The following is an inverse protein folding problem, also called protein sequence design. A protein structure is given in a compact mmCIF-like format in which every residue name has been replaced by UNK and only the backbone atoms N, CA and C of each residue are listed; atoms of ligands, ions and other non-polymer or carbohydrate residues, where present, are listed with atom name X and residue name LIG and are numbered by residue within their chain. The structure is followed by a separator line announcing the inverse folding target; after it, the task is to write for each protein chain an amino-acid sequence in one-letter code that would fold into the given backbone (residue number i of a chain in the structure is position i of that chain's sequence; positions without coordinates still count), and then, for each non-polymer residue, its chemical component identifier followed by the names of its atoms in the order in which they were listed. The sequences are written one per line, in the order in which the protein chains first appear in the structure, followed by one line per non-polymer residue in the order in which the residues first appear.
data_IF_725650221477
#
_entry.id   IF_725650221477
#
_cell.length_a   1.000
_cell.length_b   1.000
_cell.length_c   1.000
_cell.angle_alpha   90.00
_cell.angle_beta   90.00
_cell.angle_gamma   90.00
#
_symmetry.space_group_name_H-M   'P 1'
#
loop_
_entity.id
_entity.type
_entity.pdbx_description
1 polymer ?
#
# COMPACT_ATOMS: atom_id res chain seq x y z
N UNK A 1 33.25 -53.22 -51.30
CA UNK A 1 34.76 -52.60 -51.74
C UNK A 1 34.36 -51.68 -50.70
N UNK A 2 35.32 -51.40 -49.78
CA UNK A 2 36.79 -50.64 -50.51
C UNK A 2 36.32 -49.03 -50.47
N UNK A 3 36.41 -47.88 -49.91
CA UNK A 3 37.70 -47.32 -49.09
C UNK A 3 37.44 -45.78 -48.64
N UNK A 4 37.60 -45.43 -47.72
CA UNK A 4 37.99 -44.08 -47.71
C UNK A 4 38.02 -43.00 -48.35
N UNK A 5 37.88 -41.89 -47.79
CA UNK A 5 38.85 -40.50 -47.85
C UNK A 5 38.60 -39.15 -47.11
N UNK A 6 38.82 -38.86 -46.32
CA UNK A 6 38.53 -37.65 -45.21
C UNK A 6 38.62 -36.21 -45.80
N UNK A 7 38.28 -35.17 -46.40
CA UNK A 7 38.63 -33.84 -45.52
C UNK A 7 38.04 -32.68 -45.69
N UNK A 8 37.97 -31.95 -44.44
CA UNK A 8 37.99 -30.58 -44.53
C UNK A 8 36.73 -29.47 -44.46
N UNK A 9 36.22 -29.34 -43.52
CA UNK A 9 35.70 -28.11 -43.49
C UNK A 9 36.27 -26.83 -43.75
N UNK A 10 35.70 -26.02 -44.35
CA UNK A 10 36.37 -24.68 -44.28
C UNK A 10 34.97 -23.84 -44.44
N UNK A 11 34.72 -23.74 -42.72
CA UNK A 11 34.10 -21.81 -42.70
C UNK A 11 34.53 -20.74 -43.09
N UNK A 12 33.94 -20.22 -44.10
CA UNK A 12 34.96 -19.09 -44.59
C UNK A 12 34.62 -18.00 -43.51
N UNK A 13 35.52 -17.93 -42.58
CA UNK A 13 36.06 -17.19 -41.26
C UNK A 13 36.61 -15.88 -41.97
N UNK A 14 35.95 -14.85 -42.39
CA UNK A 14 36.79 -13.76 -42.47
C UNK A 14 37.53 -12.61 -41.16
N UNK A 15 38.80 -13.74 -41.33
CA UNK A 15 39.75 -13.28 -40.49
C UNK A 15 40.07 -12.17 -41.19
N UNK A 16 39.61 -11.23 -40.92
CA UNK A 16 40.40 -9.83 -41.25
C UNK A 16 41.84 -10.18 -40.26
N UNK A 17 42.43 -10.58 -40.93
CA UNK A 17 43.76 -10.17 -40.38
C UNK A 17 44.52 -8.80 -39.63
N UNK A 18 44.18 -8.43 -38.82
CA UNK A 18 44.94 -6.85 -38.30
C UNK A 18 46.22 -7.17 -38.68
N UNK A 19 46.29 -6.74 -40.02
CA UNK A 19 48.05 -6.24 -40.29
C UNK A 19 48.07 -5.41 -38.77
N UNK A 20 49.05 -5.90 -37.72
CA UNK A 20 49.99 -5.13 -36.91
C UNK A 20 51.12 -4.30 -38.45
N UNK A 21 50.62 -3.25 -38.75
CA UNK A 21 51.14 -2.12 -39.93
C UNK A 21 52.44 -2.08 -38.75
N UNK A 22 53.74 -2.32 -39.47
CA UNK A 22 54.79 -2.18 -38.42
C UNK A 22 55.41 -0.98 -38.74
N UNK A 23 54.95 -0.18 -37.41
CA UNK A 23 54.97 1.46 -37.34
C UNK A 23 56.82 1.18 -37.49
N UNK A 24 56.65 2.20 -38.47
CA UNK A 24 57.91 2.70 -38.70
C UNK A 24 58.68 3.38 -37.64
N UNK A 25 59.95 2.46 -36.69
CA UNK A 25 60.21 3.06 -35.46
C UNK A 25 60.99 4.33 -35.61
N UNK A 26 61.28 5.01 -36.59
CA UNK A 26 61.87 6.44 -36.96
C UNK A 26 60.04 7.69 -37.14
N UNK A 27 58.84 6.86 -36.97
CA UNK A 27 57.54 7.83 -36.83
C UNK A 27 57.54 7.94 -35.37
N UNK A 28 58.07 6.65 -34.76
CA UNK A 28 57.71 6.44 -33.28
C UNK A 28 58.49 8.04 -32.10
N UNK A 29 57.65 9.12 -32.50
CA UNK A 29 57.86 9.85 -31.79
C UNK A 29 58.30 10.09 -29.99
N UNK A 30 58.98 10.55 -29.79
CA UNK A 30 59.07 10.00 -27.74
C UNK A 30 57.93 10.42 -27.25
N UNK A 31 56.94 11.11 -27.41
CA UNK A 31 55.64 11.01 -26.80
C UNK A 31 54.43 10.05 -27.14
N UNK A 32 54.48 9.37 -27.71
CA UNK A 32 53.91 8.08 -28.07
C UNK A 32 53.69 6.86 -27.24
N UNK A 33 54.62 7.03 -26.31
CA UNK A 33 54.60 6.20 -24.85
C UNK A 33 54.03 6.93 -23.82
N UNK A 34 53.99 7.67 -23.94
CA UNK A 34 53.03 9.06 -23.00
C UNK A 34 51.46 9.09 -23.68
N UNK A 35 51.16 8.75 -24.76
CA UNK A 35 49.82 8.76 -25.16
C UNK A 35 49.38 7.09 -24.81
N UNK A 36 50.37 6.50 -25.12
CA UNK A 36 49.58 4.66 -25.35
C UNK A 36 49.00 4.69 -23.61
N UNK A 37 49.84 5.56 -22.73
CA UNK A 37 49.84 5.19 -20.79
C UNK A 37 48.64 5.92 -20.75
N UNK A 38 48.42 6.64 -21.76
CA UNK A 38 47.01 7.60 -21.68
C UNK A 38 46.22 7.19 -21.85
N UNK A 39 45.97 6.36 -23.08
CA UNK A 39 45.36 6.23 -23.52
C UNK A 39 44.85 4.67 -23.21
N UNK A 40 45.26 3.83 -22.07
CA UNK A 40 45.42 2.41 -21.83
C UNK A 40 44.14 3.30 -20.13
N UNK A 41 45.39 4.27 -19.56
CA UNK A 41 44.41 5.15 -19.01
C UNK A 41 43.18 5.09 -18.99
N UNK A 42 42.60 6.04 -20.11
CA UNK A 42 41.82 6.30 -20.34
C UNK A 42 41.10 5.08 -20.63
N UNK A 43 41.19 4.11 -21.55
CA UNK A 43 40.52 3.11 -21.73
C UNK A 43 39.86 2.04 -20.31
N UNK A 44 41.01 2.10 -19.78
CA UNK A 44 40.97 1.19 -17.82
C UNK A 44 39.74 2.34 -17.35
N UNK A 45 39.46 3.70 -17.56
CA UNK A 45 38.70 4.42 -17.01
C UNK A 45 37.46 4.41 -17.72
N UNK A 46 37.38 4.01 -18.94
CA UNK A 46 36.20 3.96 -19.75
C UNK A 46 35.16 2.37 -19.86
N UNK A 47 36.26 1.39 -18.99
CA UNK A 47 36.17 -0.08 -19.18
C UNK A 47 35.26 -0.14 -17.60
N UNK A 48 36.54 0.45 -16.60
CA UNK A 48 35.70 0.60 -15.44
C UNK A 48 34.44 1.32 -15.40
N UNK A 49 33.97 2.73 -15.81
CA UNK A 49 32.44 3.15 -16.34
C UNK A 49 31.81 2.38 -16.89
N UNK A 50 32.17 2.00 -18.06
CA UNK A 50 31.29 0.38 -18.19
C UNK A 50 31.10 -0.67 -17.54
N UNK A 51 31.85 -0.98 -16.91
CA UNK A 51 31.88 -2.47 -15.88
C UNK A 51 30.93 -1.82 -14.66
N UNK A 52 30.63 -0.48 -14.29
CA UNK A 52 29.67 0.15 -13.59
C UNK A 52 28.53 0.35 -14.04
N UNK A 53 28.71 0.21 -15.29
CA UNK A 53 27.01 0.56 -15.68
C UNK A 53 25.96 -0.09 -15.70
N UNK A 54 25.36 -0.44 -14.75
CA UNK A 54 24.67 -1.33 -13.90
C UNK A 54 24.06 -1.62 -15.06
N UNK A 55 23.71 -3.37 -15.67
CA UNK A 55 23.18 -4.10 -16.40
C UNK A 55 21.79 -3.91 -15.90
N UNK A 56 20.69 -2.95 -15.40
CA UNK A 56 19.40 -3.03 -15.03
C UNK A 56 18.81 -2.41 -15.73
N UNK A 57 17.25 -3.13 -16.07
CA UNK A 57 16.25 -2.35 -16.92
C UNK A 57 15.08 -1.77 -15.85
N UNK A 58 15.01 -0.44 -16.09
CA UNK A 58 13.81 0.45 -15.63
C UNK A 58 12.39 -0.43 -15.53
N UNK A 59 11.26 -0.69 -14.45
CA UNK A 59 10.34 -0.99 -14.91
C UNK A 59 9.55 -0.22 -13.92
N UNK A 60 8.28 -0.29 -13.85
CA UNK A 60 7.43 0.18 -13.70
C UNK A 60 5.88 -0.78 -12.66
N UNK A 61 5.61 -1.21 -11.98
CA UNK A 61 4.94 -1.74 -11.25
C UNK A 61 3.19 -1.53 -11.55
N UNK A 62 2.48 -2.34 -11.46
CA UNK A 62 0.78 -2.22 -11.59
C UNK A 62 0.20 -1.03 -11.01
N UNK A 63 1.23 -0.54 -10.59
CA UNK A 63 0.66 1.41 -9.62
C UNK A 63 1.10 2.48 -10.05
N UNK A 64 2.36 2.41 -10.83
CA UNK A 64 3.14 3.29 -11.26
C UNK A 64 4.26 3.84 -11.06
N UNK A 65 4.71 2.92 -9.73
CA UNK A 65 5.98 2.80 -9.32
C UNK A 65 7.39 2.10 -9.63
N UNK A 66 8.20 2.76 -9.51
CA UNK A 66 9.49 2.38 -10.42
C UNK A 66 10.64 1.54 -9.43
N UNK A 67 10.77 0.43 -10.23
CA UNK A 67 11.80 -0.55 -9.79
C UNK A 67 13.32 -0.81 -10.45
N UNK A 68 13.93 -1.42 -10.45
CA UNK A 68 15.01 -1.81 -11.29
C UNK A 68 15.16 -3.25 -11.29
N UNK A 69 15.14 -3.79 -12.47
CA UNK A 69 15.33 -5.27 -12.86
C UNK A 69 16.78 -5.78 -13.36
N UNK A 70 17.60 -6.64 -12.20
CA UNK A 70 18.75 -6.93 -12.76
C UNK A 70 18.52 -8.13 -13.46
N UNK A 71 20.33 -8.12 -14.47
CA UNK A 71 19.84 -9.52 -15.49
C UNK A 71 19.91 -10.83 -14.42
N UNK A 72 20.69 -10.60 -13.33
CA UNK A 72 20.61 -12.11 -12.32
C UNK A 72 19.18 -12.28 -11.46
N UNK A 73 18.19 -11.60 -11.85
CA UNK A 73 16.87 -11.96 -11.10
C UNK A 73 16.60 -11.08 -10.17
N UNK A 74 17.72 -10.27 -10.04
CA UNK A 74 17.69 -9.48 -8.71
C UNK A 74 16.49 -8.33 -8.62
N UNK A 75 15.34 -7.58 -7.81
CA UNK A 75 14.72 -7.18 -7.89
C UNK A 75 15.02 -5.68 -7.09
N UNK A 76 15.65 -4.68 -7.63
CA UNK A 76 15.71 -3.50 -6.05
C UNK A 76 14.52 -2.20 -6.58
N UNK A 77 13.61 -2.26 -5.37
CA UNK A 77 13.13 -0.73 -5.39
C UNK A 77 13.32 0.15 -4.96
N UNK A 78 12.91 1.37 -5.70
CA UNK A 78 13.44 2.76 -5.90
C UNK A 78 12.65 3.81 -5.01
N UNK A 79 13.04 4.34 -3.96
CA UNK A 79 12.40 5.29 -3.55
C UNK A 79 12.59 6.46 -4.12
N UNK A 80 11.60 6.90 -4.80
CA UNK A 80 11.29 8.29 -5.88
C UNK A 80 10.41 9.18 -4.64
N UNK A 81 10.50 10.35 -5.01
CA UNK A 81 9.84 11.28 -4.55
C UNK A 81 8.27 11.37 -4.52
N UNK A 82 7.90 10.38 -5.16
CA UNK A 82 6.24 9.96 -5.53
C UNK A 82 6.16 8.93 -5.32
N UNK A 83 6.59 8.05 -4.37
CA UNK A 83 6.47 6.65 -3.69
C UNK A 83 5.00 7.31 -2.86
N UNK A 84 4.24 6.14 -2.60
CA UNK A 84 2.91 6.11 -2.18
C UNK A 84 2.99 4.40 -1.71
N UNK A 85 2.34 4.46 -0.21
CA UNK A 85 2.23 2.92 0.37
C UNK A 85 1.08 2.50 -0.07
N UNK A 86 0.84 1.39 -0.85
CA UNK A 86 0.25 0.41 -0.93
C UNK A 86 0.45 -0.95 -0.45
N UNK A 87 -1.44 -1.77 -0.40
CA UNK A 87 -1.58 -3.58 -0.17
C UNK A 87 -0.74 -3.92 -1.43
N UNK A 88 0.38 -4.56 -0.31
CA UNK A 88 1.02 -6.04 -1.59
C UNK A 88 -0.12 -7.11 -2.30
N UNK A 89 0.72 -7.20 -3.63
CA UNK A 89 -0.24 -8.24 -4.69
C UNK A 89 0.41 -9.09 -4.50
N UNK A 90 -0.02 -10.55 -4.91
CA UNK A 90 0.23 -11.89 -4.82
C UNK A 90 1.17 -11.82 -6.12
N UNK A 91 1.68 -11.54 -7.29
CA UNK A 91 1.93 -11.36 -8.21
C UNK A 91 3.32 -10.73 -8.51
N UNK A 92 3.41 -10.23 -7.07
CA UNK A 92 4.80 -8.60 -7.16
C UNK A 92 5.37 -8.82 -6.00
N UNK A 93 5.71 -10.37 -5.20
CA UNK A 93 6.08 -10.41 -3.64
C UNK A 93 7.59 -10.37 -3.56
N UNK A 94 7.96 -10.58 -4.73
CA UNK A 94 9.44 -10.42 -4.72
C UNK A 94 9.55 -8.76 -4.54
N UNK A 95 8.99 -8.13 -5.62
CA UNK A 95 9.52 -6.87 -5.72
C UNK A 95 8.89 -6.00 -4.30
N UNK A 96 7.37 -6.44 -3.90
CA UNK A 96 7.56 -6.28 -1.88
C UNK A 96 8.39 -6.68 -1.14
N UNK A 97 9.09 -7.80 -0.95
CA UNK A 97 9.97 -7.61 -0.24
C UNK A 97 11.34 -6.62 -0.68
N UNK A 98 11.57 -6.53 -1.48
CA UNK A 98 12.61 -5.48 -1.91
C UNK A 98 12.20 -3.96 -1.44
N UNK A 99 11.30 -4.08 -1.67
CA UNK A 99 10.38 -2.33 -1.52
C UNK A 99 10.55 -2.18 0.55
N UNK A 100 10.61 -3.62 1.66
CA UNK A 100 10.38 -3.60 2.72
C UNK A 100 12.15 -3.01 2.96
N UNK A 101 12.54 -3.39 2.47
CA UNK A 101 14.30 -4.08 2.88
C UNK A 101 14.89 -2.21 2.57
N UNK A 102 13.85 -1.42 1.49
CA UNK A 102 13.87 -0.41 1.02
C UNK A 102 13.85 0.67 1.95
N UNK A 103 12.55 0.69 2.40
CA UNK A 103 11.89 1.24 3.41
C UNK A 103 12.65 1.23 4.77
N UNK A 104 12.88 0.55 5.31
CA UNK A 104 13.88 0.40 6.45
C UNK A 104 15.16 0.95 6.26
N UNK A 105 15.84 1.33 4.86
CA UNK A 105 16.87 2.30 4.90
C UNK A 105 16.62 3.45 5.00
N UNK A 106 15.01 4.17 4.39
CA UNK A 106 14.70 5.28 4.60
C UNK A 106 13.82 5.60 5.87
N UNK A 107 14.46 5.06 7.06
CA UNK A 107 13.55 5.37 8.12
C UNK A 107 11.85 5.09 8.04
N UNK A 108 11.41 4.63 7.36
CA UNK A 108 9.81 4.14 7.42
C UNK A 108 9.82 2.84 7.76
N UNK A 109 9.47 3.04 8.95
CA UNK A 109 9.59 1.37 9.49
C UNK A 109 8.01 0.73 9.63
N UNK A 110 7.49 1.55 9.94
CA UNK A 110 5.74 0.96 10.25
C UNK A 110 4.81 0.79 9.32
N UNK A 111 5.44 1.41 7.69
CA UNK A 111 5.05 1.01 6.51
C UNK A 111 5.47 -0.60 6.16
N UNK A 112 6.88 -0.59 6.28
CA UNK A 112 7.36 -2.01 5.80
C UNK A 112 6.76 -2.75 6.75
N UNK A 113 6.51 -2.81 8.31
CA UNK A 113 5.95 -3.92 8.80
C UNK A 113 4.70 -3.74 8.93
N UNK A 114 3.82 -2.85 7.77
CA UNK A 114 2.37 -3.27 6.90
C UNK A 114 2.70 -4.36 6.33
N UNK A 115 3.51 -3.52 5.21
CA UNK A 115 3.67 -4.34 4.05
C UNK A 115 4.24 -5.86 4.08
N UNK A 116 5.28 -6.08 5.37
CA UNK A 116 5.53 -7.55 5.52
C UNK A 116 4.52 -8.04 6.09
N UNK A 117 3.19 -8.05 7.09
CA UNK A 117 2.48 -8.22 7.61
C UNK A 117 1.33 -8.53 6.33
N UNK A 118 0.78 -7.91 5.45
CA UNK A 118 0.52 -8.04 4.22
C UNK A 118 0.82 -9.07 3.36
N UNK A 119 1.99 -8.82 3.26
CA UNK A 119 2.95 -10.26 2.30
C UNK A 119 2.62 -12.05 3.02
N UNK A 120 2.53 -11.87 4.47
CA UNK A 120 2.03 -13.04 5.12
C UNK A 120 0.70 -13.41 4.58
N UNK A 121 -0.46 -12.37 4.87
CA UNK A 121 -1.09 -12.65 4.62
C UNK A 121 -1.43 -13.33 2.80
N UNK A 122 -1.04 -12.67 1.91
CA UNK A 122 -0.82 -13.11 0.17
C UNK A 122 -0.30 -14.51 0.30
N UNK A 123 1.07 -14.73 0.76
CA UNK A 123 1.32 -16.31 1.05
C UNK A 123 0.57 -16.95 1.74
N UNK A 124 -0.15 -16.80 2.51
CA UNK A 124 -1.31 -17.43 3.17
C UNK A 124 -2.35 -17.88 2.06
N UNK A 125 -2.61 -16.54 1.44
CA UNK A 125 -4.12 -16.95 0.06
C UNK A 125 -3.37 -17.68 -0.93
N UNK A 126 -2.18 -17.56 -1.63
CA UNK A 126 -1.83 -18.31 -2.73
C UNK A 126 -1.27 -19.58 -2.48
N UNK A 127 -0.72 -20.12 -1.26
CA UNK A 127 -0.31 -21.47 -0.90
C UNK A 127 -0.82 -21.92 0.42
N UNK A 128 -1.54 -21.28 0.76
CA UNK A 128 -2.29 -21.75 1.93
C UNK A 128 -1.62 -21.72 3.82
N UNK A 129 -0.04 -21.79 2.90
CA UNK A 129 0.89 -22.25 4.22
C UNK A 129 1.95 -21.19 4.04
N UNK A 130 2.67 -20.67 5.31
CA UNK A 130 4.20 -19.79 5.08
C UNK A 130 5.02 -20.63 4.60
N UNK A 131 5.01 -22.15 3.76
CA UNK A 131 5.97 -23.08 3.28
C UNK A 131 7.08 -22.76 2.08
N UNK A 132 6.62 -21.10 1.52
CA UNK A 132 8.24 -20.97 0.46
C UNK A 132 9.24 -20.50 1.77
N UNK A 133 10.62 -20.72 0.62
CA UNK A 133 12.03 -19.83 1.40
C UNK A 133 11.39 -18.42 1.50
N UNK A 134 10.69 -17.69 0.65
CA UNK A 134 10.65 -16.64 0.09
C UNK A 134 9.58 -15.97 1.52
N UNK A 135 8.48 -16.62 1.63
CA UNK A 135 7.68 -16.47 2.24
C UNK A 135 8.25 -16.48 4.41
N UNK A 136 9.27 -17.57 4.33
CA UNK A 136 9.97 -17.48 5.42
C UNK A 136 10.92 -16.64 5.42
N UNK A 137 12.16 -16.13 4.47
CA UNK A 137 12.43 -14.86 4.77
C UNK A 137 11.55 -13.67 5.15
N UNK A 138 10.90 -13.27 4.30
CA UNK A 138 9.69 -12.34 4.66
C UNK A 138 9.33 -12.34 6.14
N UNK A 139 8.55 -13.57 6.48
CA UNK A 139 8.42 -13.71 8.12
C UNK A 139 9.84 -13.63 8.95
N UNK A 140 11.33 -14.04 8.30
CA UNK A 140 12.28 -13.51 9.15
C UNK A 140 12.79 -11.79 9.76
N UNK A 141 12.14 -11.48 8.22
CA UNK A 141 12.86 -9.94 8.56
C UNK A 141 11.88 -9.05 8.75
N UNK A 142 10.16 -9.60 9.30
CA UNK A 142 8.97 -9.08 9.89
C UNK A 142 9.44 -9.02 11.27
N UNK A 143 9.64 -10.29 11.84
CA UNK A 143 10.61 -10.84 13.14
C UNK A 143 11.70 -9.71 13.85
N UNK A 144 12.63 -9.66 12.84
CA UNK A 144 13.94 -8.91 13.11
C UNK A 144 13.31 -7.12 12.93
N UNK A 145 12.45 -6.79 12.54
CA UNK A 145 11.80 -5.63 12.58
C UNK A 145 10.59 -5.16 13.95
N UNK A 146 9.86 -6.64 14.53
CA UNK A 146 9.10 -6.31 15.62
C UNK A 146 10.02 -6.03 16.79
N UNK A 147 11.34 -7.36 16.52
CA UNK A 147 11.81 -7.09 17.64
C UNK A 147 12.93 -5.93 17.86
N UNK A 148 13.23 -5.17 16.93
CA UNK A 148 13.79 -4.51 17.00
C UNK A 148 12.85 -2.81 17.18
N UNK A 149 11.75 -2.64 16.97
CA UNK A 149 10.90 -1.29 17.64
C UNK A 149 9.67 -2.20 18.45
N UNK A 150 10.14 -3.19 19.36
CA UNK A 150 9.82 -3.57 20.41
C UNK A 150 9.11 -2.83 21.77
N UNK A 151 10.09 -1.65 21.35
CA UNK A 151 9.90 -0.82 22.75
C UNK A 151 8.78 0.19 22.61
N UNK A 152 8.43 -0.34 21.11
CA UNK A 152 6.99 1.22 20.49
C UNK A 152 5.63 0.16 19.96
N UNK A 153 5.44 -0.85 21.18
CA UNK A 153 4.16 -1.80 20.69
C UNK A 153 3.23 -1.15 20.43
N UNK A 154 2.74 -0.21 21.58
CA UNK A 154 1.82 1.41 20.75
C UNK A 154 1.73 1.57 19.73
N UNK A 155 2.55 2.07 19.15
CA UNK A 155 2.97 2.75 17.67
C UNK A 155 3.05 1.47 16.51
N UNK A 156 3.49 0.35 17.01
CA UNK A 156 3.29 -1.00 16.15
C UNK A 156 1.65 -1.25 15.84
N UNK A 157 0.80 -1.42 17.22
CA UNK A 157 -0.43 -1.88 16.82
C UNK A 157 -1.53 -0.62 16.21
N UNK A 158 -1.28 0.34 16.61
CA UNK A 158 -1.57 1.50 15.60
C UNK A 158 -1.30 1.85 13.89
N UNK A 159 0.18 2.06 13.90
CA UNK A 159 0.07 2.12 12.72
C UNK A 159 0.20 0.87 11.95
N UNK A 160 0.36 -0.69 12.26
CA UNK A 160 0.51 -1.37 10.89
C UNK A 160 -0.84 -2.38 11.08
N UNK A 161 -2.39 -1.87 11.59
CA UNK A 161 -3.10 -2.54 11.52
C UNK A 161 -3.76 -1.04 11.05
N UNK A 162 -5.09 -2.27 9.94
CA UNK A 162 -5.20 -3.34 9.60
C UNK A 162 -4.11 -3.49 8.53
N UNK A 163 -3.54 -4.59 8.15
CA UNK A 163 -3.03 -5.01 7.12
C UNK A 163 -3.11 -5.72 5.78
N UNK A 164 -2.84 -6.00 5.20
CA UNK A 164 -3.72 -7.10 3.35
C UNK A 164 -3.51 -7.04 2.65
N UNK A 165 -3.88 -8.24 1.98
CA UNK A 165 -3.34 -8.52 0.11
C UNK A 165 -4.43 -8.39 -0.77
N UNK A 166 -4.04 -8.09 -1.68
CA UNK A 166 -4.70 -8.05 -3.02
C UNK A 166 -4.25 -9.13 -3.82
N UNK A 167 -5.42 -10.04 -3.71
CA UNK A 167 -5.79 -11.47 -4.50
C UNK A 167 -7.10 -11.61 -5.56
N UNK A 168 -6.78 -12.52 -6.39
CA UNK A 168 -7.71 -12.46 -7.88
C UNK A 168 -8.79 -11.51 -7.22
N UNK A 169 -8.04 -10.18 -7.76
CA UNK A 169 -9.05 -8.87 -7.76
C UNK A 169 -9.96 -8.44 -6.61
N UNK A 170 -9.32 -8.79 -4.95
CA UNK A 170 -10.03 -8.87 -3.76
C UNK A 170 -8.99 -8.24 -2.92
N UNK A 171 -9.08 -7.02 -1.94
CA UNK A 171 -8.87 -6.68 -1.10
C UNK A 171 -8.88 -7.13 0.01
N UNK A 172 -8.32 -8.15 0.55
CA UNK A 172 -8.49 -8.80 2.00
C UNK A 172 -7.80 -8.26 3.09
N UNK A 173 -8.46 -7.76 4.07
CA UNK A 173 -8.16 -7.16 5.09
C UNK A 173 -8.25 -7.89 6.11
N UNK A 174 -7.17 -7.93 7.24
CA UNK A 174 -7.09 -8.81 8.41
C UNK A 174 -6.57 -7.46 9.87
N UNK A 175 -6.85 -7.73 10.73
CA UNK A 175 -6.56 -7.35 11.90
C UNK A 175 -6.45 -7.82 13.02
N UNK A 176 -4.80 -8.62 13.58
CA UNK A 176 -4.75 -9.69 14.95
C UNK A 176 -5.50 -9.01 16.11
N UNK A 177 -5.37 -7.90 16.25
CA UNK A 177 -5.50 -6.83 17.60
C UNK A 177 -7.43 -7.24 17.37
N UNK A 178 -7.71 -6.70 16.20
CA UNK A 178 -9.23 -6.70 16.70
C UNK A 178 -9.78 -7.93 16.09
N UNK A 179 -9.62 -8.98 15.73
CA UNK A 179 -9.80 -10.39 15.29
C UNK A 179 -10.81 -10.38 14.18
N UNK A 180 -10.48 -9.47 13.29
CA UNK A 180 -11.65 -9.45 11.86
C UNK A 180 -10.96 -9.69 11.02
N UNK A 181 -11.98 -10.11 9.90
CA UNK A 181 -11.12 -10.01 8.32
C UNK A 181 -12.41 -10.23 7.41
N UNK A 182 -11.61 -9.50 6.06
CA UNK A 182 -13.16 -8.99 5.76
C UNK A 182 -12.33 -8.86 3.85
N UNK A 183 -13.44 -8.48 2.96
CA UNK A 183 -12.72 -8.73 1.68
C UNK A 183 -14.29 -6.97 1.39
N UNK A 184 -12.67 -6.49 0.41
CA UNK A 184 -13.20 -5.11 -0.04
C UNK A 184 -13.08 -5.03 -1.15
N UNK A 185 -13.38 -3.77 -2.26
CA UNK A 185 -13.12 -3.56 -3.41
C UNK A 185 -12.04 -2.99 -3.91
N UNK A 186 -10.99 -3.27 -4.72
CA UNK A 186 -9.44 -2.79 -4.65
C UNK A 186 -9.84 -1.90 -5.52
N UNK A 187 -10.34 -1.17 -6.23
CA UNK A 187 -10.50 0.50 -6.38
C UNK A 187 -10.54 1.48 -5.40
N UNK A 188 -11.19 0.89 -4.09
CA UNK A 188 -11.43 1.79 -2.63
C UNK A 188 -9.42 1.84 -2.60
N UNK A 189 -9.05 3.19 -2.55
CA UNK A 189 -7.96 4.02 -1.56
C UNK A 189 -7.79 3.63 -0.47
N UNK A 190 -6.93 3.49 -0.26
CA UNK A 190 -6.79 3.30 1.39
C UNK A 190 -5.98 4.52 1.68
N UNK A 191 -6.36 5.24 3.04
CA UNK A 191 -5.87 6.58 3.65
C UNK A 191 -4.64 5.38 4.76
N UNK A 192 -3.25 5.97 4.62
CA UNK A 192 -2.27 5.30 5.15
C UNK A 192 -1.89 6.39 6.49
N UNK A 193 -1.98 5.62 7.40
CA UNK A 193 -1.70 6.83 8.82
C UNK A 193 0.15 6.92 8.74
N UNK A 194 -0.05 8.74 8.40
CA UNK A 194 1.62 8.96 8.68
C UNK A 194 1.52 9.27 9.65
N UNK A 195 0.61 9.77 10.52
CA UNK A 195 0.81 10.03 11.89
C UNK A 195 -0.51 9.52 13.27
N UNK A 196 0.37 9.24 14.08
CA UNK A 196 -0.19 8.10 15.33
C UNK A 196 -1.45 8.94 15.91
N UNK A 197 -2.13 10.25 15.66
CA UNK A 197 -3.08 11.42 16.25
C UNK A 197 -4.23 11.52 15.29
N UNK A 198 -4.26 10.89 13.97
CA UNK A 198 -4.94 12.14 13.10
C UNK A 198 -6.08 10.81 12.90
N UNK A 199 -5.65 9.55 12.92
CA UNK A 199 -7.24 8.95 13.45
C UNK A 199 -7.29 7.61 14.57
N UNK A 200 -6.56 7.62 15.59
CA UNK A 200 -6.46 7.24 16.84
C UNK A 200 -6.64 7.79 18.09
N UNK A 201 -7.02 7.62 19.17
CA UNK A 201 -6.74 8.28 20.12
C UNK A 201 -6.92 7.47 21.27
N UNK A 202 -6.81 7.63 22.55
CA UNK A 202 -6.03 6.63 24.07
C UNK A 202 -6.86 8.07 25.13
N UNK A 203 -8.24 7.71 25.50
CA UNK A 203 -8.58 7.81 26.71
C UNK A 203 -8.43 7.03 27.63
N UNK A 204 -8.85 7.60 29.26
CA UNK A 204 -8.84 7.01 29.95
C UNK A 204 -9.53 5.00 30.61
N UNK A 205 -10.26 5.19 29.55
CA UNK A 205 -11.03 4.14 29.45
C UNK A 205 -11.37 3.26 28.15
N UNK A 206 -10.67 3.91 27.07
CA UNK A 206 -10.63 3.22 25.73
C UNK A 206 -9.27 3.96 24.93
N UNK A 207 -8.95 2.79 24.15
CA UNK A 207 -8.37 3.11 23.07
C UNK A 207 -9.12 3.20 21.60
N UNK A 208 -9.60 4.14 20.56
CA UNK A 208 -9.91 4.08 19.48
C UNK A 208 -8.78 4.05 18.18
N UNK A 209 -9.19 3.73 17.06
CA UNK A 209 -8.70 3.73 15.90
C UNK A 209 -9.71 3.60 14.74
N UNK A 210 -9.34 4.55 13.63
CA UNK A 210 -10.44 4.31 12.59
C UNK A 210 -9.46 4.43 11.25
N UNK A 211 -9.59 3.54 10.37
CA UNK A 211 -9.67 3.14 8.95
C UNK A 211 -10.05 3.63 7.85
N UNK A 212 -9.54 5.05 6.72
CA UNK A 212 -10.44 4.97 6.24
C UNK A 212 -10.23 4.42 4.32
N UNK A 213 -11.32 3.69 3.54
CA UNK A 213 -11.30 3.73 2.25
C UNK A 213 -12.03 4.30 1.34
N UNK A 214 -11.56 5.23 0.51
CA UNK A 214 -12.45 5.85 -0.44
C UNK A 214 -12.23 5.78 -1.57
N UNK A 215 -13.25 6.19 -2.47
CA UNK A 215 -13.42 6.03 -3.57
C UNK A 215 -14.19 7.53 -4.26
N UNK A 216 -12.89 8.36 -4.73
CA UNK A 216 -13.76 9.96 -5.42
C UNK A 216 -14.39 9.52 -6.44
N UNK A 217 -15.61 10.66 -6.01
CA UNK A 217 -16.48 10.54 -6.94
C UNK A 217 -16.79 11.61 -8.50
N UNK A 218 -16.78 11.06 -9.31
CA UNK A 218 -17.15 12.45 -10.03
C UNK A 218 -17.76 13.61 -10.00
N UNK A 219 -17.11 14.40 -9.65
CA UNK A 219 -17.73 15.49 -8.89
C UNK A 219 -18.17 16.67 -9.93
N UNK A 220 -19.32 17.05 -10.53
CA UNK A 220 -19.94 17.93 -11.19
C UNK A 220 -19.02 19.36 -10.77
N UNK A 221 -17.35 20.08 -11.42
CA UNK A 221 -17.22 20.92 -11.80
C UNK A 221 -16.14 20.94 -9.58
N UNK A 222 -15.86 20.57 -9.47
CA UNK A 222 -14.82 21.73 -8.63
C UNK A 222 -13.98 22.33 -9.38
N UNK A 223 -13.71 23.29 -9.32
CA UNK A 223 -12.41 23.78 -10.49
C UNK A 223 -10.85 23.18 -9.71
N UNK A 224 -10.04 22.61 -10.76
CA UNK A 224 -8.73 21.85 -10.05
C UNK A 224 -7.87 23.13 -9.49
N UNK A 225 -8.40 23.33 -8.30
CA UNK A 225 -7.85 24.27 -8.02
C UNK A 225 -7.07 24.40 -6.93
N UNK A 226 -5.44 24.51 -6.25
CA UNK A 226 -4.59 24.33 -5.17
C UNK A 226 -5.17 23.85 -4.17
N UNK A 227 -6.40 24.43 -3.29
CA UNK A 227 -7.52 25.32 -2.62
C UNK A 227 -7.59 23.38 -2.65
N UNK A 228 -8.65 22.72 -3.70
CA UNK A 228 -9.33 21.60 -3.91
C UNK A 228 -8.24 20.36 -3.35
N UNK A 229 -6.85 20.70 -3.66
CA UNK A 229 -5.60 19.52 -3.23
C UNK A 229 -5.15 19.52 -1.70
N UNK A 230 -4.95 20.82 -1.41
CA UNK A 230 -5.19 21.07 -0.13
C UNK A 230 -6.28 20.45 0.56
N UNK A 231 -7.06 20.97 0.15
CA UNK A 231 -8.54 20.46 1.67
C UNK A 231 -8.40 18.76 1.38
N UNK A 232 -7.84 18.38 0.01
CA UNK A 232 -7.97 17.11 0.64
C UNK A 232 -7.05 16.24 1.09
N UNK A 233 -6.12 16.79 1.38
CA UNK A 233 -4.96 16.87 2.75
C UNK A 233 -5.33 17.56 3.69
N UNK A 234 -6.36 18.58 4.08
CA UNK A 234 -5.73 19.63 5.18
C UNK A 234 -7.20 19.22 6.03
N UNK A 235 -8.38 19.03 5.49
CA UNK A 235 -9.64 19.04 6.32
C UNK A 235 -9.52 17.60 6.56
N UNK A 236 -9.78 16.98 8.03
CA UNK A 236 -9.49 15.74 8.17
C UNK A 236 -10.26 15.12 7.62
N UNK A 237 -10.10 13.81 6.99
CA UNK A 237 -11.60 13.07 6.84
C UNK A 237 -12.46 12.48 7.57
N UNK A 238 -12.18 13.13 9.28
CA UNK A 238 -13.61 12.85 10.09
C UNK A 238 -14.81 12.70 9.25
N UNK A 239 -15.30 13.97 8.61
CA UNK A 239 -16.61 14.13 8.50
C UNK A 239 -16.93 13.65 6.96
N UNK A 240 -18.17 13.23 6.67
CA UNK A 240 -19.02 13.00 5.77
C UNK A 240 -19.08 13.64 4.45
N UNK A 241 -18.28 13.47 3.27
CA UNK A 241 -17.91 14.22 2.38
C UNK A 241 -18.87 13.74 1.05
N UNK A 242 -19.65 14.76 0.61
CA UNK A 242 -20.34 13.91 -0.23
C UNK A 242 -19.82 14.13 -2.05
N UNK A 243 -18.17 13.87 -2.15
CA UNK A 243 -17.47 13.81 -3.16
C UNK A 243 -16.70 12.50 -3.23
N UNK A 244 -17.14 12.04 -2.22
CA UNK A 244 -17.03 10.55 -2.18
C UNK A 244 -17.89 9.58 -1.57
N UNK A 245 -17.27 8.06 -2.09
CA UNK A 245 -18.00 7.15 -1.25
C UNK A 245 -16.86 6.95 0.06
N UNK A 246 -17.30 6.54 1.26
CA UNK A 246 -15.70 6.49 2.23
C UNK A 246 -16.96 4.90 3.35
N UNK A 247 -15.95 4.40 2.84
CA UNK A 247 -16.10 2.85 3.78
C UNK A 247 -14.79 3.14 5.25
N UNK A 248 -15.60 2.90 6.27
CA UNK A 248 -14.46 2.98 7.63
C UNK A 248 -14.73 2.26 8.57
N UNK A 249 -13.13 1.67 8.68
CA UNK A 249 -13.34 0.86 10.09
C UNK A 249 -13.44 1.53 11.06
N UNK A 250 -13.40 1.34 11.91
CA UNK A 250 -13.96 1.99 13.67
C UNK A 250 -13.24 0.49 14.50
N UNK A 251 -12.38 0.57 15.34
CA UNK A 251 -11.73 -0.59 16.66
C UNK A 251 -11.64 0.27 17.36
N UNK A 252 -12.26 -0.31 18.55
CA UNK A 252 -11.89 0.37 19.85
C UNK A 252 -12.03 -0.83 21.01
N UNK A 253 -10.98 -0.91 21.88
CA UNK A 253 -10.19 -1.72 23.11
C UNK A 253 -10.34 -0.85 24.40
N UNK A 254 -11.60 -1.30 25.05
CA UNK A 254 -11.98 -0.74 25.89
C UNK A 254 -10.80 -1.66 27.44
N UNK A 255 -10.22 -0.90 28.70
CA UNK A 255 -9.55 -1.20 29.60
C UNK A 255 -10.54 -2.04 30.92
N UNK A 256 -11.35 -0.90 31.04
CA UNK A 256 -12.31 -1.21 32.10
C UNK A 256 -13.81 -1.87 31.40
N UNK A 257 -14.42 -2.26 32.54
CA UNK A 257 -15.62 -3.21 32.76
C UNK A 257 -16.82 -2.49 31.60
N UNK A 258 -17.13 -2.51 30.83
CA UNK A 258 -18.39 -1.36 29.69
C UNK A 258 -19.49 -1.22 30.10
N UNK A 259 -19.85 0.31 30.32
CA UNK A 259 -21.40 0.46 30.47
C UNK A 259 -22.22 0.74 28.60
N UNK A 260 -21.51 -0.25 27.96
CA UNK A 260 -21.75 -0.09 26.84
C UNK A 260 -21.91 -1.46 26.29
N UNK A 261 -23.50 -1.75 25.47
CA UNK A 261 -23.95 -3.29 25.51
C UNK A 261 -23.86 -2.95 23.97
N UNK A 262 -24.44 -4.22 23.16
CA UNK A 262 -24.49 -4.03 21.68
C UNK A 262 -25.40 -3.55 21.45
N UNK A 263 -26.37 -2.74 22.26
CA UNK A 263 -27.48 -1.70 21.78
C UNK A 263 -27.31 -0.48 21.55
N UNK A 264 -26.15 -0.25 22.67
CA UNK A 264 -25.94 1.22 22.75
C UNK A 264 -24.16 1.88 22.65
N UNK A 265 -23.46 0.35 21.66
CA UNK A 265 -21.95 0.83 21.37
C UNK A 265 -22.36 1.66 20.31
N UNK A 266 -23.04 2.03 19.72
CA UNK A 266 -23.27 2.86 18.44
C UNK A 266 -23.07 4.36 19.20
N UNK A 267 -23.70 4.63 20.52
CA UNK A 267 -22.91 6.25 21.10
C UNK A 267 -21.89 6.36 21.46
N UNK A 268 -21.14 5.53 21.68
CA UNK A 268 -19.28 5.59 21.44
C UNK A 268 -18.69 6.68 20.60
N UNK A 269 -19.14 6.13 19.08
CA UNK A 269 -18.87 6.22 17.91
C UNK A 269 -19.81 7.79 16.98
N UNK A 270 -20.64 8.05 18.09
CA UNK A 270 -21.18 9.25 18.06
C UNK A 270 -20.73 10.48 18.36
N UNK A 271 -20.21 9.81 19.64
CA UNK A 271 -19.66 11.01 20.29
C UNK A 271 -17.83 11.28 20.04
N UNK A 272 -17.29 10.18 19.33
CA UNK A 272 -16.43 10.11 18.82
C UNK A 272 -16.39 10.87 17.27
N UNK A 273 -17.77 11.02 16.37
CA UNK A 273 -17.63 11.75 14.95
C UNK A 273 -18.44 12.95 16.09
N UNK A 274 -18.65 13.83 17.27
CA UNK A 274 -19.25 15.18 17.40
C UNK A 274 -20.28 15.06 17.59
N UNK A 275 -21.36 13.91 17.47
CA UNK A 275 -22.62 13.49 16.91
C UNK A 275 -23.65 13.91 17.94
N UNK A 276 -23.80 15.08 18.43
CA UNK A 276 -24.60 15.51 19.07
C UNK A 276 -26.22 15.52 18.88
N UNK A 277 -27.43 16.05 20.18
CA UNK A 277 -28.70 16.58 19.57
C UNK A 277 -28.29 17.73 18.62
N UNK A 278 -27.61 18.56 19.19
CA UNK A 278 -27.62 19.99 18.05
C UNK A 278 -27.00 19.47 16.88
N UNK A 279 -26.26 18.95 16.51
CA UNK A 279 -25.58 18.33 15.03
C UNK A 279 -26.87 17.50 14.57
N UNK A 280 -27.05 16.77 15.10
CA UNK A 280 -28.42 15.77 14.83
C UNK A 280 -29.76 16.72 14.07
N UNK A 281 -29.98 17.77 14.82
CA UNK A 281 -31.32 18.63 14.66
C UNK A 281 -30.96 19.46 13.54
N UNK A 282 -29.36 20.21 13.04
CA UNK A 282 -28.98 20.91 12.19
C UNK A 282 -28.53 19.81 10.68
N UNK A 283 -28.36 18.79 10.67
CA UNK A 283 -27.88 17.92 9.69
C UNK A 283 -29.63 17.22 9.37
N UNK A 284 -30.53 17.01 9.90
CA UNK A 284 -31.98 16.26 9.77
C UNK A 284 -31.07 14.55 9.96
N UNK A 285 -30.62 14.69 11.22
CA UNK A 285 -29.61 13.19 11.45
C UNK A 285 -30.93 12.08 11.85
N UNK A 286 -31.14 11.25 10.64
CA UNK A 286 -32.51 10.58 10.94
C UNK A 286 -31.57 8.76 10.79
N UNK A 287 -31.06 8.04 12.04
CA UNK A 287 -31.12 6.58 12.01
C UNK A 287 -31.80 5.57 11.99
N UNK A 288 -32.29 4.90 11.72
CA UNK A 288 -33.41 3.81 11.40
C UNK A 288 -32.54 2.10 11.57
N UNK A 289 -33.19 1.45 12.02
CA UNK A 289 -32.84 0.26 12.04
C UNK A 289 -33.46 -0.47 11.09
N UNK A 290 -32.59 -1.24 10.39
CA UNK A 290 -33.24 -1.61 9.41
C UNK A 290 -32.60 -3.48 9.59
N UNK A 291 -33.35 -4.38 10.22
CA UNK A 291 -32.85 -5.17 10.59
C UNK A 291 -31.49 -5.42 11.66
N UNK A 292 -30.32 -6.14 10.94
CA UNK A 292 -28.74 -5.88 11.52
C UNK A 292 -28.25 -4.46 11.06
N UNK A 293 -28.40 -4.02 10.43
CA UNK A 293 -27.84 -2.55 10.09
C UNK A 293 -28.58 -1.20 10.59
N UNK A 294 -27.80 -0.25 10.63
CA UNK A 294 -28.38 0.76 10.79
C UNK A 294 -28.24 1.79 9.56
N UNK A 295 -29.18 2.05 9.18
CA UNK A 295 -29.55 3.29 7.99
C UNK A 295 -29.64 4.44 8.76
N UNK A 296 -28.37 5.35 7.91
CA UNK A 296 -28.45 7.05 8.76
C UNK A 296 -28.81 7.73 7.39
N UNK A 297 -29.80 8.81 7.55
CA UNK A 297 -29.72 9.65 6.39
C UNK A 297 -29.74 11.05 6.90
N UNK A 298 -29.01 12.05 6.32
CA UNK A 298 -28.48 13.18 6.87
C UNK A 298 -28.33 14.59 5.45
N UNK A 299 -28.30 15.41 5.92
CA UNK A 299 -27.64 16.17 4.35
C UNK A 299 -26.70 16.92 4.80
N UNK A 300 -25.41 16.99 4.11
CA UNK A 300 -24.27 17.41 4.40
C UNK A 300 -24.22 18.46 3.37
N UNK A 301 -24.41 19.87 3.30
CA UNK A 301 -23.67 21.03 2.99
C UNK A 301 -22.34 21.02 2.05
N UNK A 302 -22.29 21.11 1.17
CA UNK A 302 -20.84 21.76 0.86
C UNK A 302 -19.61 22.65 0.95
N UNK A 303 -18.88 22.86 1.31
CA UNK A 303 -18.35 24.57 1.22
C UNK A 303 -18.93 25.53 0.19
N UNK A 304 -19.34 25.04 -1.25
CA UNK A 304 -20.31 25.94 -1.61
C UNK A 304 -21.67 26.13 -1.52
N UNK A 305 -22.26 25.94 -0.51
CA UNK A 305 -23.10 25.71 0.22
C UNK A 305 -24.37 24.62 -0.37
N UNK A 306 -23.98 24.38 -1.62
CA UNK A 306 -24.66 22.86 -1.87
C UNK A 306 -25.31 22.04 -1.31
N UNK A 307 -26.56 21.97 -0.82
CA UNK A 307 -26.65 20.84 0.05
C UNK A 307 -27.39 19.44 -0.86
N UNK A 308 -26.43 18.26 -0.14
CA UNK A 308 -26.84 17.16 -0.42
C UNK A 308 -27.06 16.20 0.39
N UNK A 309 -27.95 15.39 0.09
CA UNK A 309 -28.19 14.11 0.52
C UNK A 309 -27.44 13.18 0.84
N UNK A 310 -27.26 12.49 2.22
CA UNK A 310 -26.02 11.57 2.51
C UNK A 310 -26.71 10.31 3.28
N UNK A 311 -26.19 9.46 3.15
CA UNK A 311 -26.72 7.75 3.57
C UNK A 311 -25.40 7.41 4.39
N UNK A 312 -25.42 6.58 5.25
CA UNK A 312 -24.95 5.87 5.92
C UNK A 312 -25.41 4.56 6.36
N UNK A 313 -24.77 3.46 5.96
CA UNK A 313 -24.82 2.38 6.30
C UNK A 313 -24.01 1.94 7.70
N UNK A 314 -24.86 1.28 8.78
CA UNK A 314 -23.75 1.43 10.14
C UNK A 314 -24.11 0.31 10.37
N UNK A 315 -22.90 -0.74 10.90
CA UNK A 315 -22.63 -2.05 11.48
C UNK A 315 -22.06 -2.25 12.37
N UNK A 316 -22.24 -2.36 13.75
CA UNK A 316 -21.51 -2.15 15.26
C UNK A 316 -21.87 -3.62 15.83
N UNK A 317 -20.17 -3.94 16.35
CA UNK A 317 -19.77 -5.20 16.59
C UNK A 317 -19.31 -5.07 18.27
N UNK A 318 -20.10 -5.67 19.04
CA UNK A 318 -19.45 -5.38 20.82
C UNK A 318 -18.84 -7.05 21.07
N UNK A 319 -17.60 -7.64 21.26
CA UNK A 319 -17.11 -8.64 21.85
C UNK A 319 -16.35 -8.46 22.92
N UNK A 320 -16.79 -8.80 24.03
CA UNK A 320 -16.02 -8.65 25.50
C UNK A 320 -15.33 -7.18 25.17
N UNK A 321 -13.71 -7.09 25.22
CA UNK A 321 -13.23 -5.65 25.23
C UNK A 321 -12.98 -4.96 24.12
N UNK A 322 -13.15 -5.69 22.84
CA UNK A 322 -13.03 -4.85 21.40
C UNK A 322 -14.31 -4.57 21.36
N UNK A 323 -14.43 -3.51 20.63
CA UNK A 323 -15.50 -2.78 19.76
C UNK A 323 -15.27 -3.12 18.09
N UNK A 324 -16.04 -3.14 17.15
CA UNK A 324 -16.03 -2.79 16.27
C UNK A 324 -17.26 -1.83 15.38
N UNK A 325 -16.82 -1.03 14.35
CA UNK A 325 -17.58 -0.12 13.65
C UNK A 325 -17.29 -0.34 12.19
N UNK A 326 -18.00 -0.79 11.90
CA UNK A 326 -18.45 -0.74 10.04
C UNK A 326 -18.85 0.25 9.62
N UNK A 327 -18.50 1.51 9.02
CA UNK A 327 -19.71 2.06 8.60
C UNK A 327 -19.16 2.56 6.31
N UNK A 328 -19.99 2.80 5.81
CA UNK A 328 -20.25 3.34 4.60
C UNK A 328 -21.04 4.47 4.44
N UNK A 329 -20.66 5.83 3.98
CA UNK A 329 -21.11 6.99 3.55
C UNK A 329 -21.30 6.75 2.23
N UNK A 330 -22.32 7.67 1.61
CA UNK A 330 -22.15 8.08 0.42
C UNK A 330 -23.39 9.26 0.00
N UNK A 331 -22.98 9.62 -1.05
CA UNK A 331 -24.32 10.43 -1.44
C UNK A 331 -25.39 9.89 -1.83
N UNK A 332 -26.74 9.85 -1.68
CA UNK A 332 -27.73 8.89 -2.08
C UNK A 332 -28.02 9.00 -3.49
N UNK A 333 -27.39 9.60 -4.28
CA UNK A 333 -27.55 9.26 -5.73
C UNK A 333 -26.76 7.86 -6.26
N UNK A 334 -25.78 7.75 -5.46
CA UNK A 334 -24.69 7.06 -5.59
C UNK A 334 -25.28 5.48 -4.95
N UNK A 335 -25.86 5.35 -4.24
CA UNK A 335 -26.65 3.94 -3.75
C UNK A 335 -26.84 2.69 -4.04
N UNK A 336 -26.89 2.64 -5.58
CA UNK A 336 -26.59 1.22 -6.14
C UNK A 336 -25.05 1.04 -5.89
N UNK A 337 -24.19 1.81 -6.08
CA UNK A 337 -22.86 1.19 -5.96
C UNK A 337 -22.54 1.05 -4.48
N UNK A 338 -23.01 2.12 -3.95
CA UNK A 338 -22.55 1.87 -2.21
C UNK A 338 -23.34 0.46 -1.90
N UNK A 339 -24.20 0.40 -2.38
CA UNK A 339 -25.07 -1.52 -2.31
C UNK A 339 -24.14 -2.51 -2.35
N UNK A 340 -23.70 -2.47 -3.54
CA UNK A 340 -22.55 -3.12 -4.08
C UNK A 340 -21.44 -3.91 -3.02
N UNK A 341 -20.71 -2.09 -2.79
CA UNK A 341 -19.80 -2.62 -1.72
C UNK A 341 -19.62 -2.80 -0.56
N UNK A 342 -21.36 -2.49 0.35
CA UNK A 342 -21.67 -2.89 0.98
C UNK A 342 -22.47 -4.56 1.58
N UNK A 343 -22.52 -5.05 -0.03
CA UNK A 343 -23.08 -6.32 0.53
C UNK A 343 -22.25 -7.33 -0.04
N UNK A 344 -21.25 -6.62 -0.53
CA UNK A 344 -19.84 -7.49 -0.63
C UNK A 344 -18.77 -7.48 0.53
N UNK A 345 -18.97 -6.43 1.81
CA UNK A 345 -18.30 -6.89 2.84
C UNK A 345 -19.37 -7.52 3.82
N UNK A 346 -20.93 -7.50 3.50
CA UNK A 346 -21.63 -8.01 4.63
C UNK A 346 -21.28 -9.55 4.17
N UNK A 347 -21.21 -10.01 3.49
CA UNK A 347 -20.90 -11.58 2.61
C UNK A 347 -19.64 -12.21 3.28
N UNK A 348 -18.95 -11.23 3.47
CA UNK A 348 -17.07 -11.71 3.93
C UNK A 348 -16.67 -11.15 4.61
N UNK A 349 -17.44 -10.40 5.66
CA UNK A 349 -16.77 -10.21 6.86
C UNK A 349 -16.35 -11.33 7.95
N UNK A 350 -15.91 -11.58 8.86
CA UNK A 350 -15.63 -12.52 9.66
C UNK A 350 -14.92 -11.46 11.14
N UNK A 351 -16.34 -11.87 12.04
CA UNK A 351 -15.38 -10.98 13.54
C UNK A 351 -15.61 -12.39 14.54
N UNK A 352 -14.11 -12.50 15.37
CA UNK A 352 -13.71 -13.10 16.40
C UNK A 352 -13.86 -13.16 17.75
#
# INVERSE_FOLDING_TARGET
MVSFFSLAVFLVSRTATAQDGEIDPLLRQPWFADQEKKEELLYNKLQSAFRLSAHYVWKTDSRGRNYRFYKDGRVEFVMDRDWKEVFPKTEELDLHYSEAESLRRYASPYAAIRLLKGMGVCYNLQYGKLTTESGRKASSLLGQYLDFYSHKEKELSRLTDPFGCLHAGRLRLRSTDYAYSLDLDPNLQYLFPDEDREFSGEDSDLRWQVHRFYKNLPTEALPKNWEGEYRKGSEGLLFFRPDRILFTIGTSLHFHPMIFDAKNYYMLWDALRGINARTMHEWNYLRKKENDIYRTTFTATTPDGRRTKMVILEKFYLRGKRGLLFTLSFPEQYEPEAKKIWDRFSSTVVVE
#
